data_IF_733459969271
#
_entry.id   IF_733459969271
#
_cell.length_a   1.000
_cell.length_b   1.000
_cell.length_c   1.000
_cell.angle_alpha   90.00
_cell.angle_beta   90.00
_cell.angle_gamma   90.00
#
_symmetry.space_group_name_H-M   'P 1'
#
loop_
_entity.id
_entity.type
_entity.pdbx_description
1 polymer ?
#
# COMPACT_ATOMS: atom_id res chain seq x y z
N UNK A 1 -0.92 19.08 -24.02
CA UNK A 1 0.00 19.71 -23.38
C UNK A 1 1.53 18.47 -23.44
N UNK A 2 2.26 18.89 -23.84
CA UNK A 2 3.11 17.89 -23.49
C UNK A 2 3.55 17.26 -22.36
N UNK A 3 3.88 16.03 -22.18
CA UNK A 3 4.17 15.18 -20.46
C UNK A 3 5.23 15.04 -20.39
N UNK A 4 5.54 14.81 -19.06
CA UNK A 4 6.57 13.94 -18.29
C UNK A 4 5.96 12.70 -17.66
N UNK A 5 6.58 11.90 -17.94
CA UNK A 5 6.54 10.67 -17.55
C UNK A 5 6.80 9.94 -16.10
N UNK A 6 6.51 9.02 -15.34
CA UNK A 6 7.24 8.27 -14.95
C UNK A 6 6.55 6.94 -14.77
N UNK A 7 7.22 5.67 -14.34
CA UNK A 7 6.42 4.28 -14.66
C UNK A 7 6.93 3.60 -13.51
N UNK A 8 6.31 2.56 -13.17
CA UNK A 8 6.44 1.49 -12.13
C UNK A 8 5.12 0.90 -11.53
N UNK A 9 4.99 -0.36 -10.81
CA UNK A 9 4.05 -0.55 -9.99
C UNK A 9 3.52 -0.42 -8.72
N UNK A 10 4.17 0.75 -8.50
CA UNK A 10 4.07 1.38 -6.94
C UNK A 10 3.17 1.01 -5.83
N UNK A 11 3.61 0.07 -5.96
CA UNK A 11 2.84 -0.43 -4.73
C UNK A 11 3.10 0.12 -3.23
N UNK A 12 2.02 0.29 -2.50
CA UNK A 12 2.53 0.98 -1.51
C UNK A 12 2.33 2.40 -1.46
N UNK A 13 3.09 3.08 -2.50
CA UNK A 13 2.79 4.40 -2.66
C UNK A 13 3.55 5.24 -1.28
N UNK A 14 4.70 4.17 -1.02
CA UNK A 14 5.76 4.91 -0.21
C UNK A 14 6.80 5.82 -0.07
N UNK A 15 7.62 6.27 0.84
CA UNK A 15 8.30 7.39 0.66
C UNK A 15 9.30 7.74 -0.46
N UNK A 16 9.87 6.81 -0.94
CA UNK A 16 10.52 6.37 -1.88
C UNK A 16 10.19 6.98 -3.10
N UNK A 17 8.82 6.36 -3.34
CA UNK A 17 7.93 6.52 -4.63
C UNK A 17 7.21 8.45 -4.51
N UNK A 18 6.93 8.53 -3.03
CA UNK A 18 6.57 10.03 -2.89
C UNK A 18 7.74 10.67 -3.53
N UNK A 19 9.11 10.75 -3.15
CA UNK A 19 10.15 11.31 -3.81
C UNK A 19 10.14 11.49 -5.06
N UNK A 20 9.93 10.33 -5.62
CA UNK A 20 10.12 9.94 -6.74
C UNK A 20 9.43 11.19 -7.66
N UNK A 21 7.58 11.49 -6.76
CA UNK A 21 6.52 11.43 -7.65
C UNK A 21 6.95 13.13 -7.33
N UNK A 22 7.41 13.92 -6.64
CA UNK A 22 7.84 15.37 -6.31
C UNK A 22 8.81 15.85 -7.10
N UNK A 23 9.75 15.48 -7.43
CA UNK A 23 10.99 15.18 -8.51
C UNK A 23 10.23 15.55 -9.74
N UNK A 24 9.00 14.60 -9.76
CA UNK A 24 8.51 14.38 -11.70
C UNK A 24 7.77 15.73 -11.16
N UNK A 25 6.91 16.16 -10.60
CA UNK A 25 5.93 17.70 -10.20
C UNK A 25 7.09 18.73 -10.57
N UNK A 26 8.28 18.64 -10.01
CA UNK A 26 9.08 19.80 -9.89
C UNK A 26 9.53 20.28 -11.46
N UNK A 27 9.89 18.85 -12.59
CA UNK A 27 10.74 18.79 -13.61
C UNK A 27 9.49 19.15 -14.64
N UNK A 28 8.38 18.92 -13.87
CA UNK A 28 6.76 19.21 -14.91
C UNK A 28 6.79 20.67 -15.35
N UNK A 29 7.06 21.22 -14.12
CA UNK A 29 7.07 23.04 -13.56
C UNK A 29 7.51 23.68 -14.13
N UNK A 30 9.39 23.36 -14.49
CA UNK A 30 10.67 23.92 -14.65
C UNK A 30 10.23 23.26 -16.28
N UNK A 31 9.65 22.47 -16.61
CA UNK A 31 9.68 22.21 -18.60
C UNK A 31 8.37 22.91 -18.60
N UNK A 32 7.46 23.37 -18.21
CA UNK A 32 5.94 23.45 -18.56
C UNK A 32 5.21 22.47 -19.23
N UNK A 33 5.30 21.12 -18.89
CA UNK A 33 5.57 19.87 -18.64
C UNK A 33 3.96 19.80 -17.86
N UNK A 34 3.04 18.72 -18.13
CA UNK A 34 2.12 17.84 -17.12
C UNK A 34 2.50 16.60 -16.82
N UNK A 35 2.73 16.46 -15.35
CA UNK A 35 3.19 15.00 -14.66
C UNK A 35 1.95 13.72 -15.00
N UNK A 36 2.86 12.93 -15.43
CA UNK A 36 2.01 11.34 -15.76
C UNK A 36 2.12 10.40 -15.16
N UNK A 37 1.62 9.92 -14.30
CA UNK A 37 2.32 8.08 -13.45
C UNK A 37 1.58 7.00 -14.65
N UNK A 38 2.47 6.43 -15.15
CA UNK A 38 2.01 5.41 -16.11
C UNK A 38 2.49 3.94 -14.50
N UNK A 39 1.26 2.86 -14.18
CA UNK A 39 1.50 2.19 -13.77
C UNK A 39 0.47 0.79 -14.30
N UNK A 40 0.52 -0.57 -13.38
CA UNK A 40 -0.10 -1.50 -13.79
C UNK A 40 -1.34 -1.53 -13.85
N UNK A 41 -2.61 -2.44 -13.96
CA UNK A 41 -3.55 -2.62 -13.62
C UNK A 41 -3.66 -3.72 -12.28
N UNK A 42 -2.49 -4.70 -12.86
CA UNK A 42 -2.32 -6.12 -12.06
C UNK A 42 -0.68 -6.07 -11.61
N UNK A 43 -0.28 -7.10 -11.12
CA UNK A 43 1.35 -6.71 -10.07
C UNK A 43 1.98 -7.39 -11.81
N UNK A 44 3.07 -7.46 -12.27
CA UNK A 44 3.57 -7.70 -13.83
C UNK A 44 4.52 -8.62 -13.41
N UNK A 45 4.33 -9.66 -11.94
CA UNK A 45 5.20 -10.84 -11.85
C UNK A 45 3.60 -11.71 -12.06
N UNK A 46 2.58 -11.67 -12.39
CA UNK A 46 1.41 -12.04 -12.46
C UNK A 46 2.03 -12.44 -14.38
N UNK A 47 1.78 -11.79 -14.96
CA UNK A 47 1.96 -12.18 -16.23
C UNK A 47 3.54 -13.18 -16.46
N UNK A 48 4.46 -12.97 -15.72
CA UNK A 48 5.89 -13.66 -15.68
C UNK A 48 5.75 -14.71 -15.24
N UNK A 49 5.07 -15.38 -13.94
CA UNK A 49 5.51 -16.49 -12.82
C UNK A 49 3.71 -16.55 -12.62
N UNK A 50 3.40 -17.76 -12.80
CA UNK A 50 1.80 -18.64 -13.25
C UNK A 50 1.67 -19.05 -11.96
N UNK A 51 2.21 -19.24 -10.81
CA UNK A 51 2.02 -19.62 -9.20
C UNK A 51 2.48 -18.32 -8.20
N UNK A 52 2.93 -17.37 -9.21
CA UNK A 52 3.02 -16.17 -7.93
C UNK A 52 1.65 -15.15 -7.35
N UNK A 53 2.06 -15.73 -5.95
CA UNK A 53 0.28 -15.01 -5.36
C UNK A 53 1.38 -13.22 -4.74
N UNK A 54 0.22 -12.75 -5.34
CA UNK A 54 0.88 -11.12 -4.65
C UNK A 54 0.49 -10.96 -3.28
N UNK A 55 1.31 -10.34 -2.45
CA UNK A 55 1.63 -9.71 -1.32
C UNK A 55 1.21 -8.09 -1.24
N UNK A 56 0.05 -7.71 -1.58
CA UNK A 56 -0.15 -5.96 -1.91
C UNK A 56 0.49 -5.49 -0.68
N UNK A 57 0.93 -4.30 -1.08
CA UNK A 57 0.32 -3.17 0.07
C UNK A 57 -0.71 -2.56 -0.30
N UNK A 58 -1.34 -2.16 -1.35
CA UNK A 58 -2.19 -1.41 -2.07
C UNK A 58 -3.21 -1.89 -2.39
N UNK A 59 -4.65 -2.18 -2.71
CA UNK A 59 -5.25 -2.53 -3.95
C UNK A 59 -4.93 -1.68 -4.76
N UNK A 60 -6.18 -2.12 -6.02
CA UNK A 60 -5.86 -1.49 -7.24
C UNK A 60 -6.12 -0.07 -7.48
N UNK A 61 -7.32 0.23 -6.50
CA UNK A 61 -7.91 1.36 -6.34
C UNK A 61 -7.28 2.60 -5.23
N UNK A 62 -6.69 1.77 -3.93
CA UNK A 62 -6.04 2.51 -3.18
C UNK A 62 -5.40 2.98 -3.68
N UNK A 63 -3.80 2.18 -4.84
CA UNK A 63 -2.77 2.69 -5.58
C UNK A 63 -3.02 3.85 -6.57
N UNK A 64 -4.69 3.98 -7.11
CA UNK A 64 -5.04 4.56 -8.12
C UNK A 64 -5.14 6.39 -7.11
N UNK A 65 -5.86 6.16 -5.98
CA UNK A 65 -6.26 7.19 -5.55
C UNK A 65 -5.06 8.13 -4.94
N UNK A 66 -4.16 7.21 -4.11
CA UNK A 66 -2.81 7.69 -3.98
C UNK A 66 -1.65 8.37 -4.98
N UNK A 67 -1.60 8.17 -5.92
CA UNK A 67 -1.07 8.65 -7.53
C UNK A 67 -1.61 9.52 -7.30
N UNK A 68 -2.99 9.75 -7.78
CA UNK A 68 -3.57 11.08 -8.31
C UNK A 68 -3.86 11.90 -7.21
N UNK A 69 -2.71 12.32 -6.06
CA UNK A 69 -2.57 12.65 -5.54
C UNK A 69 -1.13 14.19 -6.25
N UNK A 70 -0.28 13.07 -7.42
CA UNK A 70 0.98 13.70 -7.56
C UNK A 70 0.94 14.39 -9.31
N UNK A 71 0.01 13.35 -10.02
CA UNK A 71 -0.36 13.98 -11.21
C UNK A 71 -1.27 12.73 -11.57
N UNK A 72 -1.54 13.09 -13.49
CA UNK A 72 -2.52 12.36 -13.99
C UNK A 72 -2.59 10.62 -14.11
N UNK A 73 -2.59 9.38 -13.50
CA UNK A 73 -2.82 8.35 -13.55
C UNK A 73 -3.00 7.22 -14.29
N UNK A 74 -2.23 6.74 -15.52
CA UNK A 74 -3.07 5.75 -16.40
C UNK A 74 -1.96 4.53 -16.16
N UNK A 75 -3.11 3.57 -15.89
CA UNK A 75 -3.36 2.10 -15.54
C UNK A 75 -3.09 0.91 -16.79
N UNK A 76 -1.91 0.56 -17.83
CA UNK A 76 -1.56 0.21 -18.26
C UNK A 76 -1.93 -1.93 -17.97
N UNK A 77 -2.54 -2.52 -19.14
CA UNK A 77 -2.28 -3.95 -19.44
C UNK A 77 -0.40 -3.98 -19.50
N UNK A 78 0.01 -4.84 -18.34
CA UNK A 78 1.09 -5.33 -18.55
C UNK A 78 1.41 -5.94 -19.68
N UNK A 79 0.31 -7.05 -19.72
CA UNK A 79 0.45 -7.94 -21.14
C UNK A 79 1.19 -6.87 -23.19
N UNK A 80 0.23 -6.19 -22.60
CA UNK A 80 0.41 -5.51 -23.74
C UNK A 80 1.52 -4.74 -23.78
N UNK A 81 2.17 -4.31 -22.69
CA UNK A 81 3.31 -3.72 -23.58
C UNK A 81 4.75 -4.63 -22.76
N UNK A 82 4.24 -5.46 -21.95
CA UNK A 82 5.51 -6.31 -22.43
C UNK A 82 6.47 -7.26 -23.25
N UNK A 83 6.26 -7.25 -24.26
CA UNK A 83 6.93 -7.60 -25.60
C UNK A 83 7.75 -6.71 -26.17
N UNK A 84 7.34 -4.90 -25.50
CA UNK A 84 7.92 -3.79 -25.95
C UNK A 84 9.39 -3.67 -25.55
N UNK A 85 10.33 -3.41 -26.56
CA UNK A 85 11.53 -2.83 -26.31
C UNK A 85 11.46 -1.34 -25.19
N UNK A 86 12.81 -0.65 -25.06
CA UNK A 86 12.63 0.08 -24.21
C UNK A 86 12.07 1.29 -25.01
N UNK A 87 13.06 1.53 -26.28
CA UNK A 87 12.09 2.51 -27.14
C UNK A 87 10.81 1.91 -28.01
N UNK A 88 10.54 1.50 -27.88
CA UNK A 88 9.19 0.89 -28.84
C UNK A 88 8.06 1.25 -27.80
N UNK A 89 8.42 0.69 -26.60
CA UNK A 89 7.58 1.54 -25.04
C UNK A 89 7.42 3.46 -25.19
N UNK A 90 9.10 3.83 -25.01
CA UNK A 90 8.74 5.35 -25.27
C UNK A 90 8.13 5.95 -26.55
N UNK A 91 8.00 5.22 -27.35
CA UNK A 91 7.43 5.47 -28.65
C UNK A 91 6.07 5.87 -28.69
N UNK A 92 5.35 4.23 -27.84
CA UNK A 92 4.23 4.11 -27.47
C UNK A 92 3.63 5.77 -26.31
N UNK A 93 4.39 5.53 -25.51
CA UNK A 93 3.99 7.07 -24.50
C UNK A 93 3.65 7.78 -25.28
N UNK A 94 4.87 8.24 -26.39
CA UNK A 94 5.01 9.76 -26.66
C UNK A 94 3.56 9.79 -27.82
N UNK A 95 2.92 8.72 -28.51
CA UNK A 95 2.34 8.45 -29.47
C UNK A 95 0.70 8.42 -28.43
N UNK A 96 0.76 7.78 -27.74
CA UNK A 96 -0.60 7.90 -27.33
C UNK A 96 -0.91 8.69 -25.57
N UNK A 97 0.21 9.35 -25.60
CA UNK A 97 0.18 10.14 -24.21
C UNK A 97 0.61 11.36 -24.07
N UNK A 98 0.87 11.81 -25.56
CA UNK A 98 1.85 13.23 -25.91
C UNK A 98 3.42 13.32 -24.92
N UNK A 99 3.89 12.15 -24.68
CA UNK A 99 4.78 11.97 -23.58
C UNK A 99 6.42 12.79 -23.82
N UNK A 100 7.15 13.79 -23.79
CA UNK A 100 8.13 14.54 -24.52
C UNK A 100 9.34 14.00 -23.22
N UNK A 101 9.45 13.52 -21.88
CA UNK A 101 10.53 13.57 -21.01
C UNK A 101 9.95 11.88 -20.17
N UNK A 102 10.92 11.28 -19.64
CA UNK A 102 10.82 10.37 -18.46
C UNK A 102 11.50 10.76 -18.05
N UNK A 103 11.03 10.26 -16.71
CA UNK A 103 11.79 10.06 -15.25
C UNK A 103 11.71 8.74 -14.60
N UNK A 104 12.58 8.21 -14.51
CA UNK A 104 13.40 6.91 -13.88
C UNK A 104 13.64 7.03 -12.63
N UNK A 105 12.88 6.13 -11.65
CA UNK A 105 13.80 6.03 -10.51
C UNK A 105 15.22 5.35 -10.38
N UNK A 106 16.00 5.00 -9.14
CA UNK A 106 17.51 4.49 -9.69
C UNK A 106 17.38 3.05 -10.03
N UNK A 107 16.80 2.33 -9.55
CA UNK A 107 17.12 0.76 -9.54
C UNK A 107 15.24 -0.04 -10.66
N UNK A 108 14.72 1.21 -11.48
CA UNK A 108 13.67 0.82 -12.47
C UNK A 108 14.21 0.54 -13.60
N UNK A 109 13.85 -0.81 -14.06
CA UNK A 109 13.72 -1.10 -15.41
C UNK A 109 12.65 -1.69 -16.47
N UNK A 110 12.77 -1.18 -17.37
CA UNK A 110 11.86 -1.65 -18.43
C UNK A 110 12.23 -2.32 -19.87
N UNK A 111 11.28 -2.80 -20.34
CA UNK A 111 11.57 -3.16 -21.77
C UNK A 111 12.15 -4.69 -21.83
N UNK A 112 11.43 -5.61 -23.01
CA UNK A 112 12.06 -7.01 -23.28
C UNK A 112 13.08 -6.90 -23.86
N UNK A 113 13.82 -5.46 -23.78
CA UNK A 113 15.45 -6.02 -24.50
C UNK A 113 16.41 -5.95 -23.11
N UNK A 114 15.82 -5.74 -21.71
CA UNK A 114 16.01 -5.77 -20.58
C UNK A 114 17.71 -4.67 -20.39
N UNK A 115 17.61 -2.99 -20.99
CA UNK A 115 19.06 -2.74 -20.73
C UNK A 115 19.15 -2.74 -18.94
N UNK A 116 20.42 -2.31 -19.22
CA UNK A 116 21.23 -2.11 -17.34
C UNK A 116 21.13 -1.65 -16.92
N UNK A 117 21.97 0.11 -17.79
CA UNK A 117 22.66 1.29 -17.06
C UNK A 117 21.51 2.25 -17.56
N UNK A 118 21.48 3.45 -17.05
CA UNK A 118 20.87 4.19 -17.69
C UNK A 118 21.23 5.53 -18.61
N UNK A 119 22.51 4.89 -19.30
CA UNK A 119 22.85 6.15 -20.59
C UNK A 119 22.16 5.29 -21.91
N UNK A 120 22.05 3.57 -21.38
CA UNK A 120 20.90 2.48 -22.82
C UNK A 120 19.34 3.49 -23.31
N UNK A 121 18.96 4.27 -21.69
CA UNK A 121 17.87 4.56 -20.90
C UNK A 121 17.70 5.57 -22.25
N UNK A 122 18.78 6.84 -21.94
CA UNK A 122 18.92 8.12 -22.58
C UNK A 122 18.98 7.59 -24.11
N UNK A 123 19.73 6.78 -24.22
CA UNK A 123 20.08 6.67 -26.28
C UNK A 123 19.04 6.26 -26.55
N UNK A 124 18.41 5.39 -26.35
CA UNK A 124 16.96 4.66 -26.40
C UNK A 124 15.58 6.55 -26.56
N UNK A 125 15.82 7.08 -25.48
CA UNK A 125 15.07 7.89 -25.31
C UNK A 125 15.58 8.89 -26.30
N UNK A 126 16.61 9.26 -26.95
CA UNK A 126 17.33 10.57 -27.45
C UNK A 126 16.63 9.84 -29.14
N UNK A 127 16.70 8.69 -29.22
CA UNK A 127 16.22 8.13 -30.89
C UNK A 127 14.65 8.74 -30.88
N UNK A 128 14.02 8.31 -29.65
CA UNK A 128 12.46 8.11 -30.18
C UNK A 128 12.04 10.32 -29.85
N UNK A 129 13.29 10.78 -29.22
CA UNK A 129 13.37 12.36 -28.74
C UNK A 129 12.43 12.59 -27.43
N UNK A 130 12.70 11.73 -26.68
CA UNK A 130 12.15 12.00 -25.48
C UNK A 130 13.46 12.18 -24.55
N UNK A 131 13.35 12.83 -23.40
CA UNK A 131 14.28 13.22 -22.89
C UNK A 131 14.38 12.71 -21.44
N UNK A 132 15.72 11.65 -20.85
CA UNK A 132 15.38 10.80 -20.12
C UNK A 132 16.28 11.07 -18.83
N UNK A 133 15.97 11.88 -17.61
CA UNK A 133 15.95 11.83 -16.37
C UNK A 133 15.94 10.59 -15.58
N UNK A 134 16.86 10.39 -14.25
CA UNK A 134 17.17 9.45 -13.49
C UNK A 134 17.25 10.02 -12.09
N UNK A 135 16.63 9.26 -11.24
CA UNK A 135 16.92 9.83 -9.95
C UNK A 135 17.78 8.86 -9.02
N UNK A 136 18.12 9.55 -8.04
CA UNK A 136 18.78 8.78 -6.63
C UNK A 136 18.24 8.27 -6.30
N UNK A 137 18.76 7.00 -5.12
CA UNK A 137 17.78 6.28 -4.10
C UNK A 137 17.76 7.44 -2.97
N UNK A 138 16.30 7.06 -2.65
CA UNK A 138 15.90 7.75 -1.62
C UNK A 138 16.19 7.11 -0.62
N UNK A 139 16.46 7.32 0.68
CA UNK A 139 17.13 6.90 2.25
C UNK A 139 16.03 7.37 3.09
N UNK A 140 15.49 7.05 4.30
CA UNK A 140 14.95 7.15 5.30
C UNK A 140 16.37 7.20 6.51
N UNK A 141 16.79 8.42 6.62
CA UNK A 141 17.85 7.78 7.63
C UNK A 141 18.91 6.57 6.86
N UNK A 142 18.93 5.72 7.39
CA UNK A 142 20.08 4.29 7.21
C UNK A 142 19.13 3.33 6.58
N UNK A 143 17.57 3.45 6.39
CA UNK A 143 16.90 2.82 5.94
C UNK A 143 16.66 3.01 4.34
N UNK A 144 16.77 1.49 3.65
CA UNK A 144 16.49 1.45 2.28
C UNK A 144 14.67 1.36 2.38
N UNK A 145 14.23 2.22 1.40
CA UNK A 145 12.36 2.54 1.78
C UNK A 145 12.12 1.57 0.43
N UNK A 146 11.53 0.95 0.48
CA UNK A 146 11.49 -0.28 -0.82
C UNK A 146 9.84 -0.78 0.01
N UNK A 147 8.89 -1.19 -1.32
CA UNK A 147 8.04 -2.40 -0.83
C UNK A 147 8.12 -3.49 -0.08
N UNK A 148 9.58 -4.37 -0.63
CA UNK A 148 10.34 -4.85 -0.07
C UNK A 148 10.19 -5.27 1.67
N UNK A 149 10.84 -4.04 2.26
CA UNK A 149 11.15 -4.17 3.77
C UNK A 149 9.57 -3.51 4.49
N UNK A 150 8.96 -2.55 3.54
CA UNK A 150 7.66 -2.49 4.63
C UNK A 150 6.60 -4.01 4.55
N UNK A 151 6.88 -5.16 3.65
CA UNK A 151 6.21 -5.91 3.76
C UNK A 151 6.64 -7.06 4.58
N UNK A 152 8.21 -6.90 5.02
CA UNK A 152 9.02 -7.19 5.64
C UNK A 152 8.91 -7.10 7.53
N UNK A 153 8.66 -5.38 7.66
CA UNK A 153 8.21 -5.28 8.50
C UNK A 153 6.63 -5.45 9.16
N UNK A 154 5.69 -5.69 7.99
CA UNK A 154 3.94 -5.88 8.91
C UNK A 154 4.33 -7.24 8.56
N UNK A 155 4.78 -8.21 7.88
CA UNK A 155 5.22 -10.08 8.26
C UNK A 155 5.43 -10.11 9.64
N UNK A 156 6.73 -8.83 10.36
CA UNK A 156 7.21 -9.26 11.75
C UNK A 156 6.51 -8.73 12.97
N UNK A 157 5.28 -7.75 12.63
CA UNK A 157 4.48 -6.88 13.35
C UNK A 157 4.82 -5.92 13.53
N UNK A 158 5.97 -5.20 12.45
CA UNK A 158 7.02 -4.02 13.53
C UNK A 158 6.07 -2.54 12.55
N UNK A 159 4.49 -2.91 13.18
CA UNK A 159 3.63 -1.50 12.42
C UNK A 159 4.73 -0.22 12.42
N UNK A 160 5.03 0.44 12.94
CA UNK A 160 5.72 1.65 13.27
C UNK A 160 6.91 1.53 12.43
N UNK A 161 7.53 0.87 12.05
CA UNK A 161 8.58 1.10 10.73
C UNK A 161 7.48 0.71 9.23
N UNK A 162 6.63 0.00 9.42
CA UNK A 162 5.89 -0.31 8.23
C UNK A 162 5.32 1.43 7.70
N UNK A 163 4.97 2.23 8.80
CA UNK A 163 3.96 3.45 8.80
C UNK A 163 4.96 4.62 8.33
N UNK A 164 6.34 4.27 8.69
CA UNK A 164 7.59 5.15 8.65
C UNK A 164 7.66 5.23 7.53
N UNK A 165 8.06 3.73 6.36
CA UNK A 165 8.46 4.03 5.44
C UNK A 165 7.45 4.16 4.54
N UNK A 166 6.28 4.31 4.77
CA UNK A 166 5.11 4.58 3.95
C UNK A 166 4.49 6.08 4.00
N UNK A 167 5.20 6.31 5.01
CA UNK A 167 4.84 7.61 5.47
C UNK A 167 3.58 8.35 5.72
N UNK A 168 2.75 6.78 6.07
CA UNK A 168 1.16 7.39 6.80
C UNK A 168 0.72 5.87 7.50
N UNK A 169 -0.28 5.61 7.77
CA UNK A 169 -1.02 3.96 8.79
C UNK A 169 -1.19 3.52 7.19
N UNK A 170 -0.50 1.83 7.59
CA UNK A 170 -1.15 0.46 6.78
C UNK A 170 -2.53 0.47 7.33
N UNK A 171 -2.88 0.56 6.32
CA UNK A 171 -4.79 0.13 6.29
C UNK A 171 -4.66 -1.01 5.73
N UNK A 172 -6.17 -1.69 5.79
CA UNK A 172 -6.90 -2.87 5.47
C UNK A 172 -8.56 -2.58 5.24
N UNK A 173 -9.06 -2.43 4.61
CA UNK A 173 -10.55 -2.28 4.55
C UNK A 173 -11.12 -3.61 4.19
N UNK A 174 -12.39 -4.08 4.33
CA UNK A 174 -13.28 -5.05 4.48
C UNK A 174 -14.75 -4.75 4.99
N UNK A 175 -15.21 -5.95 4.76
CA UNK A 175 -16.88 -5.69 5.04
C UNK A 175 -16.59 -6.56 6.51
N UNK A 176 -17.88 -5.94 7.41
CA UNK A 176 -18.15 -6.53 8.53
C UNK A 176 -18.86 -7.79 8.35
N UNK A 177 -18.67 -9.37 8.78
CA UNK A 177 -19.23 -10.61 8.72
C UNK A 177 -19.64 -11.14 9.22
N UNK A 178 -20.80 -12.23 9.75
CA UNK A 178 -21.19 -12.87 11.02
C UNK A 178 -19.92 -14.07 11.53
N UNK A 179 -19.77 -13.53 12.54
CA UNK A 179 -18.90 -15.01 13.08
C UNK A 179 -19.60 -15.78 14.17
N UNK A 180 -18.15 -16.09 15.38
CA UNK A 180 -19.10 -16.86 16.31
C UNK A 180 -19.95 -15.76 17.57
N UNK A 181 -19.58 -14.79 17.28
CA UNK A 181 -20.10 -13.54 18.22
C UNK A 181 -19.95 -13.76 19.84
N UNK A 182 -18.73 -14.40 20.21
CA UNK A 182 -18.57 -14.64 21.51
C UNK A 182 -18.13 -13.56 22.54
N UNK A 183 -17.31 -12.57 21.93
CA UNK A 183 -16.95 -11.37 22.32
C UNK A 183 -18.23 -10.65 22.73
N UNK A 184 -19.21 -11.10 22.34
CA UNK A 184 -20.90 -9.83 22.60
C UNK A 184 -20.99 -10.98 24.00
N UNK A 185 -21.30 -12.52 24.62
CA UNK A 185 -20.93 -12.98 25.51
C UNK A 185 -20.27 -12.50 26.80
N UNK A 186 -19.39 -11.67 26.51
CA UNK A 186 -18.28 -11.35 27.60
C UNK A 186 -18.49 -10.03 27.98
N UNK A 187 -18.83 -9.00 27.18
CA UNK A 187 -19.22 -7.56 27.09
C UNK A 187 -18.24 -7.13 26.57
N UNK A 188 -17.38 -7.50 25.42
CA UNK A 188 -16.70 -7.29 24.07
C UNK A 188 -17.23 -7.86 22.98
N UNK A 189 -17.87 -7.00 22.69
CA UNK A 189 -18.79 -7.20 20.92
C UNK A 189 -17.51 -6.89 20.04
N UNK A 190 -16.63 -8.23 19.41
CA UNK A 190 -16.43 -7.97 17.89
C UNK A 190 -16.72 -7.82 16.52
N UNK A 191 -16.55 -7.54 15.74
CA UNK A 191 -17.19 -7.28 14.43
C UNK A 191 -15.81 -8.02 13.74
N UNK A 192 -16.26 -9.48 12.79
CA UNK A 192 -15.04 -10.02 11.69
C UNK A 192 -15.07 -9.25 10.48
N UNK A 193 -13.99 -9.16 10.25
CA UNK A 193 -13.37 -8.50 9.16
C UNK A 193 -13.12 -9.47 7.92
N UNK A 194 -13.90 -9.57 6.74
CA UNK A 194 -13.08 -10.03 5.62
C UNK A 194 -12.66 -8.79 5.13
N UNK A 195 -11.79 -8.85 4.30
CA UNK A 195 -10.91 -8.30 3.59
C UNK A 195 -11.57 -8.11 2.35
N UNK A 196 -11.54 -7.01 1.84
CA UNK A 196 -11.98 -6.66 0.31
C UNK A 196 -11.39 -7.50 -1.07
N UNK A 197 -10.11 -7.16 -0.67
CA UNK A 197 -9.07 -7.85 -1.62
C UNK A 197 -7.81 -8.72 -0.77
N UNK A 198 -8.03 -10.39 -1.22
CA UNK A 198 -7.70 -11.11 -0.70
C UNK A 198 -5.60 -11.17 -1.06
N UNK A 199 -5.58 -10.50 -1.96
CA UNK A 199 -3.98 -9.98 -2.49
C UNK A 199 -2.99 -9.25 -1.39
N UNK A 200 -3.76 -8.47 -1.16
CA UNK A 200 -3.79 -7.39 0.21
C UNK A 200 -2.98 -8.11 1.35
N UNK A 201 -1.56 -7.47 1.72
CA UNK A 201 -0.62 -8.44 3.36
C UNK A 201 -1.61 -7.95 3.99
N UNK A 202 -1.58 -9.45 5.09
CA UNK A 202 -1.93 -9.16 5.97
C UNK A 202 -1.01 -9.29 7.33
N UNK A 203 -1.20 -8.45 8.24
CA UNK A 203 -0.25 -8.30 9.10
C UNK A 203 0.06 -9.44 10.00
N UNK A 204 1.21 -9.77 10.98
CA UNK A 204 1.52 -10.81 11.73
C UNK A 204 0.57 -10.93 12.17
N UNK A 205 0.14 -12.43 13.08
CA UNK A 205 -0.68 -12.44 13.77
C UNK A 205 -0.57 -12.00 15.24
N UNK A 206 -1.28 -11.88 16.23
CA UNK A 206 -1.35 -10.79 16.98
C UNK A 206 -2.83 -9.79 17.68
N UNK A 207 -2.19 -8.90 18.87
CA UNK A 207 -3.49 -7.93 18.72
C UNK A 207 -2.60 -6.69 18.90
N UNK A 208 -3.52 -5.86 18.18
CA UNK A 208 -3.05 -4.22 17.34
C UNK A 208 -4.02 -3.37 17.70
N UNK A 209 -3.40 -2.21 18.27
CA UNK A 209 -3.81 -0.76 18.11
C UNK A 209 -4.33 -0.19 16.72
N UNK A 210 -5.42 -0.19 16.30
CA UNK A 210 -6.13 0.54 14.80
C UNK A 210 -7.45 1.39 15.18
N UNK A 211 -7.31 2.48 14.37
CA UNK A 211 -8.09 3.41 14.45
C UNK A 211 -9.12 2.88 12.84
N UNK A 212 -10.49 2.86 13.54
CA UNK A 212 -11.48 2.65 12.80
C UNK A 212 -12.06 3.57 11.92
N UNK A 213 -12.08 3.53 10.73
CA UNK A 213 -13.22 4.85 10.11
C UNK A 213 -14.25 3.90 9.23
N UNK A 214 -15.45 3.95 9.53
CA UNK A 214 -16.84 4.07 8.86
C UNK A 214 -17.49 5.01 8.41
N UNK A 215 -18.73 5.18 7.38
CA UNK A 215 -19.79 5.99 7.32
C UNK A 215 -20.55 6.55 8.90
N UNK A 216 -20.13 5.99 10.03
CA UNK A 216 -20.92 6.25 11.19
C UNK A 216 -19.92 6.66 12.22
N UNK A 217 -18.37 6.12 12.11
CA UNK A 217 -17.29 6.24 13.00
C UNK A 217 -16.62 6.65 12.38
N UNK A 218 -15.82 8.11 12.55
CA UNK A 218 -14.44 8.53 11.85
C UNK A 218 -13.40 8.38 13.41
N UNK A 219 -12.37 7.42 12.54
CA UNK A 219 -11.02 7.78 13.73
C UNK A 219 -11.38 7.01 15.05
N UNK A 220 -12.09 6.42 14.88
CA UNK A 220 -12.21 5.91 16.52
C UNK A 220 -11.19 4.89 16.56
N UNK A 221 -10.46 4.53 17.95
CA UNK A 221 -9.54 4.07 18.66
C UNK A 221 -10.43 2.59 18.88
N UNK A 222 -9.51 1.37 18.21
CA UNK A 222 -9.92 -0.14 18.43
C UNK A 222 -8.82 -0.87 18.48
N UNK A 223 -9.36 -2.10 18.97
CA UNK A 223 -8.30 -3.49 19.17
C UNK A 223 -8.74 -4.21 17.94
N UNK A 224 -7.87 -4.46 17.30
CA UNK A 224 -7.78 -6.00 16.21
C UNK A 224 -7.13 -7.39 16.60
N UNK A 225 -7.97 -8.32 16.29
CA UNK A 225 -6.86 -9.56 16.93
C UNK A 225 -6.71 -9.93 15.21
N UNK A 226 -5.65 -11.18 15.22
CA UNK A 226 -5.55 -11.60 14.07
C UNK A 226 -5.29 -12.74 14.48
N UNK A 227 -6.05 -13.96 13.89
CA UNK A 227 -5.65 -15.17 14.60
C UNK A 227 -4.39 -15.45 13.04
N UNK A 228 -4.47 -17.12 13.58
CA UNK A 228 -2.71 -17.42 12.58
C UNK A 228 -3.67 -18.07 11.09
N UNK A 229 -5.00 -17.59 11.30
CA UNK A 229 -5.61 -18.38 10.15
C UNK A 229 -5.83 -16.53 9.37
N UNK A 230 -5.39 -15.64 9.86
CA UNK A 230 -5.86 -14.93 9.40
C UNK A 230 -7.20 -14.27 9.39
N UNK A 231 -7.98 -14.72 10.44
CA UNK A 231 -9.07 -14.01 11.04
C UNK A 231 -9.05 -13.14 11.57
N UNK A 232 -9.90 -11.83 11.21
CA UNK A 232 -9.56 -10.60 11.57
C UNK A 232 -10.92 -10.02 12.65
N UNK A 233 -11.21 -9.81 14.06
CA UNK A 233 -11.77 -9.37 14.50
C UNK A 233 -11.41 -8.13 15.33
N UNK A 234 -12.39 -6.96 15.23
CA UNK A 234 -12.26 -5.88 15.70
C UNK A 234 -13.41 -5.72 17.00
N UNK A 235 -12.68 -5.03 17.78
CA UNK A 235 -13.40 -4.32 18.89
C UNK A 235 -13.55 -2.97 19.32
N UNK A 236 -14.72 -1.60 18.81
CA UNK A 236 -14.62 -1.41 18.78
C UNK A 236 -15.03 -0.48 20.30
N UNK A 237 -14.64 0.05 21.47
CA UNK A 237 -14.50 0.21 22.44
C UNK A 237 -16.08 1.45 22.48
N UNK A 238 -15.63 2.86 21.85
CA UNK A 238 -16.91 3.54 21.18
C UNK A 238 -17.84 3.65 21.09
N UNK A 239 -18.07 2.19 20.32
CA UNK A 239 -19.09 2.13 19.35
C UNK A 239 -20.51 1.42 20.13
N UNK A 240 -21.73 1.62 20.00
CA UNK A 240 -22.65 0.96 20.34
C UNK A 240 -23.75 1.40 18.77
N UNK A 241 -24.06 -0.44 18.32
CA UNK A 241 -24.98 -0.51 17.46
C UNK A 241 -24.43 -1.94 16.22
N UNK A 242 -24.97 -2.00 15.17
CA UNK A 242 -24.86 -2.93 14.07
C UNK A 242 -23.48 -2.46 12.97
N UNK A 243 -22.87 -3.08 12.84
CA UNK A 243 -21.73 -3.23 11.51
C UNK A 243 -22.07 -4.19 10.64
N UNK A 244 -22.51 -5.22 10.56
CA UNK A 244 -23.43 -6.18 9.84
C UNK A 244 -23.14 -5.53 8.15
N UNK A 245 -22.81 -6.09 7.60
CA UNK A 245 -22.56 -5.83 5.78
C UNK A 245 -22.08 -4.44 5.36
N UNK A 246 -21.33 -3.56 6.89
CA UNK A 246 -20.77 -2.10 6.33
C UNK A 246 -19.25 -2.91 6.22
N UNK A 247 -18.69 -1.71 4.84
CA UNK A 247 -17.04 -1.61 4.98
C UNK A 247 -16.82 -0.61 6.22
N UNK A 248 -15.69 -1.02 6.81
CA UNK A 248 -14.93 -0.20 7.13
C UNK A 248 -13.23 -0.19 7.45
N UNK A 249 -12.38 0.68 7.59
CA UNK A 249 -10.95 0.70 7.26
C UNK A 249 -10.59 0.92 8.55
N UNK A 250 -9.44 -0.23 8.83
CA UNK A 250 -9.05 -0.41 10.44
C UNK A 250 -7.00 0.21 9.69
N UNK A 251 -7.04 1.26 10.22
CA UNK A 251 -6.16 1.54 10.27
C UNK A 251 -4.76 1.45 11.12
N UNK A 252 -3.84 0.72 11.08
CA UNK A 252 -2.79 -0.06 11.77
C UNK A 252 -2.09 0.93 12.80
N UNK A 253 -1.97 1.47 14.05
CA UNK A 253 -1.39 2.15 14.43
C UNK A 253 0.17 1.56 14.73
N UNK A 254 0.00 0.51 16.21
CA UNK A 254 0.64 -0.29 16.54
C UNK A 254 0.80 -1.57 16.92
N UNK A 255 1.70 -2.43 16.80
CA UNK A 255 1.04 -4.05 17.63
C UNK A 255 1.33 -3.91 18.99
N UNK A 256 0.45 -4.27 19.83
CA UNK A 256 0.64 -4.49 21.10
C UNK A 256 0.93 -5.91 21.33
N UNK A 257 0.63 -6.66 21.13
CA UNK A 257 1.31 -8.28 22.14
C UNK A 257 1.31 -9.43 20.61
N UNK A 258 1.52 -10.78 20.99
CA UNK A 258 1.10 -11.58 20.43
C UNK A 258 -0.11 -12.34 20.77
N UNK A 259 -0.84 -13.20 19.53
CA UNK A 259 -2.00 -13.86 20.92
C UNK A 259 -1.82 -14.95 21.43
N UNK A 260 -2.88 -14.66 22.04
CA UNK A 260 -2.87 -16.05 23.64
C UNK A 260 -3.92 -16.65 23.14
N UNK A 261 -3.93 -18.18 23.85
CA UNK A 261 -5.14 -18.68 24.35
C UNK A 261 -5.28 -18.39 25.72
N UNK A 262 -6.93 -18.21 26.07
CA UNK A 262 -7.28 -18.59 27.31
C UNK A 262 -7.67 -19.49 27.91
N UNK A 263 -7.82 -19.87 29.26
CA UNK A 263 -8.58 -21.15 29.87
C UNK A 263 -9.74 -21.46 30.01
N UNK A 264 -10.03 -19.84 30.01
CA UNK A 264 -11.77 -19.45 30.27
C UNK A 264 -12.15 -17.91 29.58
N UNK A 265 -13.19 -18.11 29.61
CA UNK A 265 -13.96 -16.71 29.24
C UNK A 265 -13.42 -15.44 30.12
N UNK A 266 -13.42 -15.57 31.19
CA UNK A 266 -12.67 -14.85 32.38
C UNK A 266 -11.48 -14.04 32.27
N UNK A 267 -10.25 -15.08 32.30
CA UNK A 267 -9.27 -14.45 31.63
C UNK A 267 -8.79 -14.28 30.24
N UNK A 268 -9.90 -14.18 29.48
CA UNK A 268 -10.06 -13.73 27.87
C UNK A 268 -10.48 -12.17 28.33
N UNK A 269 -11.50 -12.26 29.59
CA UNK A 269 -12.08 -10.33 29.52
C UNK A 269 -11.44 -10.06 30.14
N UNK A 270 -10.50 -10.03 31.07
CA UNK A 270 -9.92 -9.60 31.89
C UNK A 270 -8.66 -8.96 31.05
N UNK A 271 -8.18 -9.59 30.19
CA UNK A 271 -6.59 -9.24 29.08
C UNK A 271 -7.15 -8.08 28.33
N UNK A 272 -8.48 -7.88 27.71
CA UNK A 272 -9.47 -7.28 27.05
C UNK A 272 -9.76 -6.02 27.59
N UNK A 273 -9.88 -5.73 29.22
CA UNK A 273 -9.91 -4.92 29.65
C UNK A 273 -8.82 -4.07 30.14
N UNK A 274 -7.99 -5.24 30.13
CA UNK A 274 -6.12 -4.40 30.76
C UNK A 274 -5.85 -4.03 29.26
N UNK A 275 -5.89 -4.43 28.30
CA UNK A 275 -5.66 -4.02 26.90
C UNK A 275 -6.22 -2.41 26.31
N UNK A 276 -7.66 -2.49 27.15
CA UNK A 276 -8.71 -1.21 26.77
C UNK A 276 -7.90 -0.03 27.69
N UNK A 277 -7.78 -0.37 29.04
CA UNK A 277 -7.11 0.48 29.79
C UNK A 277 -5.77 1.17 29.54
N UNK A 278 -4.84 0.30 29.15
CA UNK A 278 -3.45 0.73 28.27
C UNK A 278 -3.63 2.01 27.47
N UNK A 279 -4.74 1.93 26.65
CA UNK A 279 -4.70 2.69 25.56
C UNK A 279 -4.96 4.33 26.62
N UNK A 280 -6.20 3.93 27.58
CA UNK A 280 -6.90 5.25 27.61
C UNK A 280 -5.86 6.13 28.88
N UNK A 281 -4.52 5.23 28.97
CA UNK A 281 -3.94 5.90 29.98
C UNK A 281 -2.81 6.80 29.26
N UNK A 282 -2.60 6.60 27.90
CA UNK A 282 -1.31 6.88 26.71
C UNK A 282 -1.68 7.79 25.86
N UNK A 283 -3.05 8.51 26.28
CA UNK A 283 -3.71 9.70 25.34
C UNK A 283 -3.87 10.61 26.16
N UNK A 284 -3.37 10.61 27.42
CA UNK A 284 -3.61 11.33 28.30
C UNK A 284 -2.33 12.36 28.74
#
# INVERSE_FOLDING_TARGET
MKRIATIGFFDGVHKGHQFLFEHLRIIAGERGLAPLIVTFERHPRLALQADYVPQLLTTQDERRALLSAYGEVEMLSFEEIQPLTAAQFMRYLKEQYDVSALLMGYDHRFGSDRLKHPQEYRHAGEQEGIEVFTMSEYMEGEWHVSSTEIRAALENGNIAMANELLGRPYSLKGMVVHGKAIGRTIGFPTANIQPDDSSKIIPKSGVYMVNVHTPMVDDAPAFVNIDQNNLIEAHIPSFRGDLYDQHLELRFVRWLREERHFEDLEALREQIKADVDNIRHQDA
#
